data_IF_264994776278
#
_entry.id   IF_264994776278
#
_cell.length_a   1.000
_cell.length_b   1.000
_cell.length_c   1.000
_cell.angle_alpha   90.00
_cell.angle_beta   90.00
_cell.angle_gamma   90.00
#
_symmetry.space_group_name_H-M   'P 1'
#
loop_
_entity.id
_entity.type
_entity.pdbx_description
1 polymer ?
#
# COMPACT_ATOMS: atom_id res chain seq x y z
N UNK A 1 10.06 4.35 -18.58
CA UNK A 1 9.63 4.83 -17.50
C UNK A 1 8.43 5.50 -17.75
N UNK A 2 8.13 5.65 -16.27
CA UNK A 2 6.72 6.20 -16.68
C UNK A 2 6.41 7.50 -16.09
N UNK A 3 6.35 8.64 -16.90
CA UNK A 3 6.14 9.84 -16.28
C UNK A 3 5.06 10.14 -15.19
N UNK A 4 5.22 10.71 -14.28
CA UNK A 4 4.31 11.09 -13.48
C UNK A 4 4.27 9.98 -11.96
N UNK A 5 5.24 8.86 -12.02
CA UNK A 5 5.09 7.84 -10.99
C UNK A 5 6.57 7.86 -9.94
N UNK A 6 6.17 7.62 -9.42
CA UNK A 6 7.53 7.96 -7.98
C UNK A 6 7.18 6.94 -6.76
N UNK A 7 7.96 6.03 -6.92
CA UNK A 7 8.22 5.25 -5.70
C UNK A 7 8.67 5.83 -4.14
N UNK A 8 7.54 5.85 -3.39
CA UNK A 8 7.79 6.18 -2.05
C UNK A 8 8.49 5.65 -0.90
N UNK A 9 8.03 4.35 -1.13
CA UNK A 9 8.72 3.63 -0.15
C UNK A 9 7.92 2.15 0.26
N UNK A 10 8.33 1.52 1.35
CA UNK A 10 8.07 0.24 1.43
C UNK A 10 7.65 -0.34 2.40
N UNK A 11 6.63 -1.20 2.63
CA UNK A 11 5.85 -1.54 4.28
C UNK A 11 6.35 -3.06 4.11
N UNK A 12 7.02 -3.40 5.29
CA UNK A 12 6.90 -4.94 5.42
C UNK A 12 5.66 -5.62 5.58
N UNK A 13 5.60 -6.69 5.50
CA UNK A 13 4.26 -7.47 5.79
C UNK A 13 4.30 -8.57 6.58
N UNK A 14 3.30 -9.00 7.31
CA UNK A 14 3.58 -10.17 8.17
C UNK A 14 3.36 -10.94 7.55
N UNK A 15 4.74 -12.04 7.37
CA UNK A 15 4.56 -13.49 6.62
C UNK A 15 4.57 -14.37 7.21
N UNK A 16 3.84 -15.27 7.22
CA UNK A 16 3.23 -16.96 8.04
C UNK A 16 4.09 -17.62 6.93
N UNK A 17 4.19 -19.22 7.33
CA UNK A 17 4.62 -19.68 6.43
C UNK A 17 3.46 -20.55 5.67
N UNK A 18 2.58 -20.45 5.96
CA UNK A 18 1.61 -20.78 5.17
C UNK A 18 1.38 -19.29 4.05
N UNK A 19 2.06 -18.60 4.06
CA UNK A 19 1.84 -17.42 3.02
C UNK A 19 2.98 -17.16 2.42
N UNK A 20 3.85 -18.13 2.51
CA UNK A 20 5.10 -17.65 2.34
C UNK A 20 5.58 -17.50 0.47
N UNK A 21 4.88 -17.32 -0.18
CA UNK A 21 4.99 -17.16 -1.19
C UNK A 21 5.25 -15.26 -1.06
N UNK A 22 5.93 -14.66 -2.33
CA UNK A 22 5.40 -13.02 -2.50
C UNK A 22 7.30 -12.79 -1.48
N UNK A 23 7.20 -11.48 -1.44
CA UNK A 23 8.25 -11.06 -0.61
C UNK A 23 8.23 -10.40 0.50
N UNK A 24 6.88 -10.22 0.81
CA UNK A 24 6.83 -10.00 2.13
C UNK A 24 6.99 -8.54 1.98
N UNK A 25 6.92 -7.71 1.20
CA UNK A 25 7.01 -6.15 0.50
C UNK A 25 5.27 -5.54 0.33
N UNK A 26 5.36 -4.58 0.73
CA UNK A 26 4.16 -4.09 -0.58
C UNK A 26 4.89 -2.75 -0.59
N UNK A 27 4.94 -2.50 -1.84
CA UNK A 27 5.69 -1.29 -2.41
C UNK A 27 4.64 0.17 -3.02
N UNK A 28 5.22 1.10 -1.87
CA UNK A 28 4.00 2.22 -2.32
C UNK A 28 4.22 3.23 -3.20
N UNK A 29 3.85 3.55 -4.12
CA UNK A 29 4.33 4.11 -5.33
C UNK A 29 2.61 5.79 -5.88
N UNK A 30 3.04 6.55 -6.18
CA UNK A 30 2.36 7.81 -6.79
C UNK A 30 2.45 7.84 -7.95
N UNK A 31 1.11 8.01 -8.56
CA UNK A 31 0.76 8.45 -9.60
C UNK A 31 0.43 10.10 -9.22
N UNK A 32 1.04 10.42 -11.03
CA UNK A 32 0.58 12.21 -10.72
C UNK A 32 -0.11 12.72 -12.11
N UNK A 33 -1.25 13.05 -12.74
CA UNK A 33 -1.18 13.28 -14.11
C UNK A 33 -2.20 12.35 -14.33
N UNK A 34 -2.16 12.68 -15.78
CA UNK A 34 -2.87 11.58 -16.78
C UNK A 34 -1.96 10.64 -17.09
N UNK A 35 -3.12 9.50 -17.35
CA UNK A 35 -4.61 9.30 -17.38
C UNK A 35 -4.69 8.95 -16.40
N UNK A 36 -3.88 8.82 -14.83
CA UNK A 36 -4.28 8.33 -13.97
C UNK A 36 -3.19 8.96 -12.58
N UNK A 37 -4.24 9.11 -11.49
CA UNK A 37 -3.69 9.88 -10.64
C UNK A 37 -4.40 9.03 -9.50
N UNK A 38 -2.95 8.87 -8.31
CA UNK A 38 -3.81 8.23 -7.36
C UNK A 38 -2.15 7.44 -6.36
N UNK A 39 -2.91 6.15 -6.14
CA UNK A 39 -1.55 5.76 -5.61
C UNK A 39 -1.88 4.08 -5.37
N UNK A 40 -0.37 3.77 -5.95
CA UNK A 40 -0.55 2.73 -6.15
C UNK A 40 0.03 1.60 -5.07
N UNK A 41 -0.63 0.40 -4.01
CA UNK A 41 -0.04 -0.69 -3.53
C UNK A 41 0.62 -1.41 -4.52
N UNK A 42 1.51 -1.72 -4.54
CA UNK A 42 1.96 -3.25 -4.89
C UNK A 42 2.58 -4.24 -4.37
N UNK A 43 2.42 -5.53 -4.50
CA UNK A 43 2.97 -6.95 -3.41
C UNK A 43 2.84 -8.19 -4.43
N UNK A 44 3.86 -9.08 -3.23
CA UNK A 44 4.05 -10.09 -4.23
C UNK A 44 4.51 -10.08 -5.05
N UNK A 45 5.96 -9.45 -5.03
CA UNK A 45 6.91 -9.33 -6.02
C UNK A 45 6.32 -8.78 -7.32
N UNK A 46 5.34 -7.46 -7.20
CA UNK A 46 4.71 -6.86 -8.08
C UNK A 46 3.48 -7.22 -8.74
N UNK A 47 3.27 -8.47 -8.91
CA UNK A 47 2.19 -9.56 -9.45
C UNK A 47 0.84 -8.97 -9.37
N UNK A 48 0.85 -8.23 -8.21
CA UNK A 48 -0.65 -7.85 -7.61
C UNK A 48 -0.76 -6.24 -7.30
N UNK A 49 -1.54 -5.42 -7.67
CA UNK A 49 -1.35 -4.43 -7.75
C UNK A 49 -2.98 -3.76 -7.34
N UNK A 50 -2.98 -2.56 -6.48
CA UNK A 50 -4.11 -1.87 -5.84
C UNK A 50 -3.80 -0.73 -6.43
N UNK A 51 -5.12 -0.02 -7.01
CA UNK A 51 -4.86 1.25 -7.28
C UNK A 51 -5.95 2.39 -6.60
N UNK A 52 -5.43 3.42 -5.96
CA UNK A 52 -6.10 4.22 -4.87
C UNK A 52 -6.84 5.54 -5.38
N UNK A 53 -7.68 5.95 -5.38
CA UNK A 53 -7.85 7.58 -5.41
C UNK A 53 -7.17 8.21 -4.35
N UNK A 54 -6.55 9.44 -4.51
CA UNK A 54 -6.16 10.32 -3.30
C UNK A 54 -7.24 10.18 -2.60
N UNK A 55 -8.04 10.51 -2.22
CA UNK A 55 -9.10 10.48 -1.14
C UNK A 55 -8.60 9.40 -0.71
N UNK A 56 -9.30 8.17 -1.35
CA UNK A 56 -9.19 6.49 -0.74
C UNK A 56 -8.17 6.41 -0.29
N UNK A 57 -6.44 6.99 -0.96
CA UNK A 57 -5.28 6.12 0.21
C UNK A 57 -5.49 7.27 1.47
N UNK A 58 -6.09 8.58 1.32
CA UNK A 58 -6.12 9.27 2.68
C UNK A 58 -7.10 8.76 3.70
N UNK A 59 -7.95 8.20 2.85
CA UNK A 59 -9.16 7.36 4.27
C UNK A 59 -8.26 6.12 4.87
N UNK A 60 -7.54 5.39 3.55
CA UNK A 60 -7.38 3.99 3.81
C UNK A 60 -6.12 4.65 5.28
N UNK A 61 -5.14 5.36 5.15
CA UNK A 61 -4.28 5.08 5.83
C UNK A 61 -4.92 5.80 7.25
N UNK A 62 -6.03 6.80 7.27
CA UNK A 62 -6.42 7.02 8.42
C UNK A 62 -6.99 5.60 9.50
N UNK A 63 -7.62 5.07 8.53
CA UNK A 63 -8.22 3.84 9.08
C UNK A 63 -7.16 2.81 9.71
N UNK A 64 -5.83 2.53 9.27
CA UNK A 64 -5.34 1.77 9.60
C UNK A 64 -4.63 2.75 10.67
N UNK A 65 -3.97 3.68 10.57
CA UNK A 65 -3.92 4.56 12.27
C UNK A 65 -4.87 4.20 13.14
N UNK A 66 -5.98 4.73 12.74
CA UNK A 66 -7.14 4.04 13.91
C UNK A 66 -6.78 2.82 14.16
N UNK A 67 -6.87 1.89 13.65
CA UNK A 67 -7.07 0.47 13.96
C UNK A 67 -5.95 0.15 14.58
N UNK A 68 -4.52 0.13 14.85
CA UNK A 68 -3.09 0.38 15.40
C UNK A 68 -3.77 1.04 16.69
N UNK A 69 -4.16 2.17 16.86
CA UNK A 69 -4.63 2.87 18.22
C UNK A 69 -5.45 1.81 18.92
N UNK A 70 -6.55 1.48 18.25
CA UNK A 70 -7.79 0.90 18.82
C UNK A 70 -7.15 0.00 19.11
N UNK A 71 -6.32 -0.70 19.31
CA UNK A 71 -5.89 -2.25 18.99
C UNK A 71 -5.62 -2.51 20.55
N UNK A 72 -4.91 -1.49 21.09
CA UNK A 72 -3.94 -1.53 22.36
C UNK A 72 -5.61 -0.98 23.60
N UNK A 73 -6.59 -0.49 22.78
CA UNK A 73 -7.69 -0.20 23.72
C UNK A 73 -8.29 -1.52 24.30
N UNK A 74 -8.54 -2.65 23.04
CA UNK A 74 -9.77 -3.41 22.79
C UNK A 74 -9.50 -4.79 23.34
N UNK A 75 -8.01 -5.01 24.11
CA UNK A 75 -7.41 -5.99 24.72
C UNK A 75 -8.59 -6.30 26.03
#
# INVERSE_FOLDING_TARGET
MEEGYTQLGTVLIDQRPEDSEGDGVIVVGRFKGDPYDGVQLSYDAGRRKLYLTPEGALRLAFLLAAAVERDIDIR
#
